data_IF_115574045269
#
_entry.id   IF_115574045269
#
_cell.length_a   1.000
_cell.length_b   1.000
_cell.length_c   1.000
_cell.angle_alpha   90.00
_cell.angle_beta   90.00
_cell.angle_gamma   90.00
#
_symmetry.space_group_name_H-M   'P 1'
#
loop_
_entity.id
_entity.type
_entity.pdbx_description
1 polymer ?
#
# COMPACT_ATOMS: atom_id res chain seq x y z
N UNK A 1 -24.29 -20.76 -5.68
CA UNK A 1 -22.88 -20.99 -6.38
C UNK A 1 -22.18 -20.46 -5.06
N UNK A 2 -21.21 -21.61 -4.85
CA UNK A 2 -20.09 -20.83 -3.38
C UNK A 2 -19.39 -19.73 -4.03
N UNK A 3 -19.10 -18.48 -3.48
CA UNK A 3 -18.34 -17.40 -3.34
C UNK A 3 -16.93 -18.30 -3.28
N UNK A 4 -15.99 -18.71 -3.90
CA UNK A 4 -14.82 -18.73 -3.86
C UNK A 4 -14.21 -17.49 -3.71
N UNK A 5 -13.94 -17.54 -2.12
CA UNK A 5 -13.19 -15.93 -1.59
C UNK A 5 -12.45 -15.83 -2.78
N UNK A 6 -12.09 -14.56 -3.01
CA UNK A 6 -10.89 -14.11 -3.72
C UNK A 6 -9.86 -14.31 -2.72
N UNK A 7 -8.56 -14.53 -3.23
CA UNK A 7 -7.27 -14.73 -2.96
C UNK A 7 -7.12 -13.26 -2.06
N UNK A 8 -6.65 -13.21 -0.71
CA UNK A 8 -5.92 -12.35 -0.34
C UNK A 8 -4.39 -12.44 -0.26
N UNK A 9 -4.01 -11.11 -0.85
CA UNK A 9 -2.24 -11.62 -0.45
C UNK A 9 -2.14 -10.05 0.29
N UNK A 10 -0.62 -10.81 1.30
CA UNK A 10 0.13 -9.84 1.77
C UNK A 10 1.10 -9.73 1.32
N UNK A 11 0.93 -8.19 0.82
CA UNK A 11 2.36 -7.16 0.22
C UNK A 11 3.15 -6.84 1.44
N UNK A 12 4.82 -6.73 1.66
CA UNK A 12 5.33 -5.86 2.39
C UNK A 12 6.72 -5.50 1.42
N UNK A 13 6.25 -4.09 1.20
CA UNK A 13 7.92 -3.59 0.66
C UNK A 13 8.82 -2.99 2.15
N UNK A 14 10.23 -3.16 1.43
CA UNK A 14 10.90 -3.29 1.99
C UNK A 14 12.70 -2.51 1.39
N UNK A 15 13.16 -1.64 1.51
CA UNK A 15 14.38 -0.65 1.54
C UNK A 15 14.40 0.64 2.22
N UNK A 16 15.15 1.07 2.06
CA UNK A 16 15.79 2.23 2.75
C UNK A 16 14.71 3.12 3.05
N UNK A 17 15.13 4.39 4.46
CA UNK A 17 14.44 5.30 4.38
C UNK A 17 14.20 6.13 2.86
N UNK A 18 13.54 7.04 2.21
CA UNK A 18 13.03 7.43 1.49
C UNK A 18 13.26 7.07 -0.28
N UNK A 19 13.27 5.22 -0.09
CA UNK A 19 13.66 4.78 -1.57
C UNK A 19 12.11 4.96 -2.12
N UNK A 20 10.80 5.27 -2.05
CA UNK A 20 9.59 5.60 -2.15
C UNK A 20 8.60 4.76 -2.06
N UNK A 21 8.95 3.78 -1.44
CA UNK A 21 8.08 2.55 -1.20
C UNK A 21 6.36 3.41 -0.54
N UNK A 22 6.22 3.97 -0.11
CA UNK A 22 5.02 4.64 0.03
C UNK A 22 4.54 5.67 -0.98
N UNK A 23 4.94 6.50 -2.05
CA UNK A 23 4.96 6.86 -3.18
C UNK A 23 4.70 5.82 -4.14
N UNK A 24 5.18 4.43 -4.24
CA UNK A 24 4.90 3.55 -5.14
C UNK A 24 3.79 3.27 -4.66
N UNK A 25 3.40 2.77 -3.32
CA UNK A 25 1.73 2.18 -2.99
C UNK A 25 0.81 3.10 -3.58
N UNK A 26 1.05 4.52 -3.41
CA UNK A 26 0.10 5.42 -3.87
C UNK A 26 -0.31 5.63 -5.32
N UNK A 27 0.98 5.56 -6.17
CA UNK A 27 0.83 5.98 -7.08
C UNK A 27 0.04 4.00 -7.96
N UNK A 28 0.54 2.91 -7.22
CA UNK A 28 -0.17 1.69 -7.64
C UNK A 28 -1.91 1.95 -7.36
N UNK A 29 -2.07 1.96 -6.20
CA UNK A 29 -3.81 2.09 -5.86
C UNK A 29 -4.41 3.41 -6.33
N UNK A 30 -3.93 4.31 -6.07
CA UNK A 30 -4.33 5.63 -6.27
C UNK A 30 -4.04 6.26 -7.86
N UNK A 31 -3.13 5.99 -8.12
CA UNK A 31 -2.39 6.32 -9.43
C UNK A 31 -1.92 8.39 -8.58
N UNK A 32 -1.99 8.19 -8.19
CA UNK A 32 -1.10 9.51 -7.52
C UNK A 32 0.03 9.65 -7.47
N UNK A 33 1.10 11.05 -7.31
CA UNK A 33 2.29 11.25 -7.04
C UNK A 33 1.98 12.36 -5.90
N UNK A 34 2.80 12.22 -5.20
CA UNK A 34 2.59 13.45 -4.24
C UNK A 34 3.91 13.78 -3.72
N UNK A 35 4.81 14.96 -4.03
CA UNK A 35 5.97 15.37 -3.66
C UNK A 35 6.16 15.28 -2.04
N UNK A 36 5.31 15.88 -1.44
CA UNK A 36 5.20 15.87 0.25
C UNK A 36 4.49 14.78 0.95
N UNK A 37 5.22 13.58 0.39
CA UNK A 37 5.12 12.36 1.14
C UNK A 37 6.02 12.20 2.38
N UNK A 38 5.65 12.47 3.74
CA UNK A 38 6.60 12.31 4.95
C UNK A 38 7.28 10.88 4.83
N UNK A 39 8.13 10.71 5.52
CA UNK A 39 8.45 9.77 5.91
C UNK A 39 7.87 8.68 7.17
N UNK A 40 7.73 7.59 6.45
CA UNK A 40 6.73 6.56 7.18
C UNK A 40 7.41 5.90 8.70
N UNK A 41 6.55 6.52 9.75
CA UNK A 41 6.93 6.46 10.92
C UNK A 41 6.51 4.84 11.36
N UNK A 42 7.13 4.03 11.49
CA UNK A 42 6.57 2.09 11.30
C UNK A 42 6.07 1.67 10.43
N UNK A 43 4.98 0.85 10.52
CA UNK A 43 4.50 -0.09 9.18
C UNK A 43 3.58 0.13 8.80
N UNK A 44 3.39 0.80 7.65
CA UNK A 44 1.66 1.44 7.26
C UNK A 44 1.04 0.33 6.36
N UNK A 45 -0.33 -0.05 6.64
CA UNK A 45 -0.92 -1.27 6.08
C UNK A 45 -2.13 -0.88 5.82
N UNK A 46 -2.11 -1.42 4.52
CA UNK A 46 -3.25 -0.65 3.81
C UNK A 46 -4.91 -1.58 4.19
N UNK A 47 -5.70 -1.64 5.24
CA UNK A 47 -6.91 -2.21 4.92
C UNK A 47 -7.92 -1.25 4.20
N UNK A 48 -8.22 -1.74 3.26
CA UNK A 48 -9.41 -1.12 2.34
C UNK A 48 -11.15 -1.64 3.31
N UNK A 49 -11.74 -0.84 3.59
CA UNK A 49 -12.70 -1.35 4.24
C UNK A 49 -13.49 -2.04 3.98
N UNK A 50 -13.61 -2.93 4.62
CA UNK A 50 -14.96 -3.71 4.32
C UNK A 50 -16.36 -3.07 5.04
N UNK A 51 -16.82 -2.12 4.17
CA UNK A 51 -17.83 -1.49 4.03
C UNK A 51 -19.36 -2.13 3.50
#
# INVERSE_FOLDING_TARGET
VAALGSPVYRLVLAGDSGAGKSSFLLRLCRNEFRGDISSTLGTRAGTEGLG
#
